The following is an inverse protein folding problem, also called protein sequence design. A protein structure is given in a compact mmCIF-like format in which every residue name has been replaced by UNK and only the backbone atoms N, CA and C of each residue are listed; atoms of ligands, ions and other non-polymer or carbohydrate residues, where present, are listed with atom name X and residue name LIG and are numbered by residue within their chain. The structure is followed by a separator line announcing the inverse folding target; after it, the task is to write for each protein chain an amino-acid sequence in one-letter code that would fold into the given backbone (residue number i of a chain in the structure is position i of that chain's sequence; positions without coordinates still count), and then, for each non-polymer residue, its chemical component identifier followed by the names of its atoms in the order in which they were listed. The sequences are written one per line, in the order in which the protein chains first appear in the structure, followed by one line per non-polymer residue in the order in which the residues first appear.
data_IF_471835517917
#
_entry.id   IF_471835517917
#
_cell.length_a   1.000
_cell.length_b   1.000
_cell.length_c   1.000
_cell.angle_alpha   90.00
_cell.angle_beta   90.00
_cell.angle_gamma   90.00
#
_symmetry.space_group_name_H-M   'P 1'
#
loop_
_entity.id
_entity.type
_entity.pdbx_description
1 polymer ?
#
# COMPACT_ATOMS: atom_id res chain seq x y z
N UNK A 1 -11.93 -1.94 2.83
CA UNK A 1 -11.88 -3.34 3.54
C UNK A 1 -12.75 -3.22 4.30
N UNK A 2 -13.94 -4.72 4.81
CA UNK A 2 -14.74 -4.68 5.59
C UNK A 2 -14.77 -5.35 6.41
N UNK A 3 -14.19 -5.01 7.71
CA UNK A 3 -14.20 -5.33 9.16
C UNK A 3 -15.80 -5.83 9.73
N UNK A 4 -15.99 -6.98 9.76
CA UNK A 4 -17.08 -7.65 9.67
C UNK A 4 -17.57 -8.02 11.88
N UNK A 5 -16.52 -8.23 12.52
CA UNK A 5 -16.59 -8.21 13.66
C UNK A 5 -15.86 -7.31 14.57
N UNK A 6 -16.85 -6.69 15.18
CA UNK A 6 -16.55 -5.47 16.25
C UNK A 6 -17.51 -5.16 17.37
N UNK A 7 -17.57 -4.48 18.33
CA UNK A 7 -17.95 -4.07 19.30
C UNK A 7 -19.65 -3.14 19.12
N UNK A 8 -18.96 -2.18 17.87
CA UNK A 8 -19.67 -1.35 17.37
C UNK A 8 -20.17 -2.18 16.08
N UNK A 9 -20.08 -3.07 15.74
CA UNK A 9 -21.24 -3.57 14.41
C UNK A 9 -19.91 -3.54 13.31
N UNK A 10 -20.20 -3.80 12.15
CA UNK A 10 -19.66 -4.33 11.14
C UNK A 10 -19.58 -2.80 10.41
N UNK A 11 -18.22 -2.31 10.25
CA UNK A 11 -17.43 -0.98 9.33
C UNK A 11 -16.71 -1.62 7.72
N UNK A 12 -16.37 -0.62 7.26
CA UNK A 12 -15.80 -0.47 6.46
C UNK A 12 -14.30 0.39 6.05
N UNK A 13 -13.35 0.49 6.36
CA UNK A 13 -12.26 1.05 6.06
C UNK A 13 -11.46 1.60 4.76
N UNK A 14 -11.69 2.20 4.35
CA UNK A 14 -11.17 2.72 3.02
C UNK A 14 -9.34 2.82 2.94
N UNK A 15 -8.88 1.80 2.55
CA UNK A 15 -7.36 1.95 2.15
C UNK A 15 -6.82 2.60 0.75
N UNK A 16 -6.26 3.58 1.09
CA UNK A 16 -5.82 4.36 -0.24
C UNK A 16 -4.09 4.44 -0.53
N UNK A 17 -3.40 4.52 0.62
CA UNK A 17 -1.81 4.16 0.31
C UNK A 17 -1.54 2.82 0.30
N UNK A 18 -2.17 2.20 1.54
CA UNK A 18 -1.43 0.53 1.10
C UNK A 18 -2.14 -0.35 0.47
N UNK A 19 -3.03 0.11 -0.64
CA UNK A 19 -3.54 -0.86 -2.00
C UNK A 19 -3.15 -1.42 -2.71
N UNK A 20 -2.28 -1.11 -3.34
CA UNK A 20 -0.98 -1.60 -4.21
C UNK A 20 -0.50 -3.07 -3.45
N UNK A 21 -0.15 -2.55 -2.13
CA UNK A 21 0.64 -3.79 -1.53
C UNK A 21 -0.32 -4.71 -1.18
N UNK A 22 -1.59 -4.26 -0.98
CA UNK A 22 -3.01 -5.32 -0.87
C UNK A 22 -3.14 -6.00 -2.03
N UNK A 23 -3.16 -5.41 -3.13
CA UNK A 23 -3.63 -6.11 -4.21
C UNK A 23 -2.70 -6.96 -4.33
N UNK A 24 -1.28 -6.45 -4.24
CA UNK A 24 0.17 -7.83 -4.73
C UNK A 24 -0.15 -8.91 -3.91
N UNK A 25 -0.13 -8.48 -2.34
CA UNK A 25 -0.23 -9.72 -1.70
C UNK A 25 -1.52 -10.43 -1.86
N UNK A 26 -3.21 -10.21 -2.21
CA UNK A 26 -4.05 -10.79 -2.77
C UNK A 26 -3.43 -12.02 -3.99
N UNK A 27 -3.14 -11.05 -4.97
CA UNK A 27 -2.88 -11.98 -6.02
C UNK A 27 -2.11 -12.82 -6.00
N UNK A 28 -0.62 -13.14 -4.77
CA UNK A 28 0.38 -14.27 -4.32
C UNK A 28 -0.23 -14.81 -3.29
N UNK A 29 -1.29 -14.59 -3.12
CA UNK A 29 -2.07 -15.33 -1.40
C UNK A 29 -1.76 -16.58 -1.36
N UNK A 30 -1.33 -17.21 -0.23
CA UNK A 30 -0.71 -18.64 -0.29
C UNK A 30 -2.54 -19.61 -0.65
N UNK A 31 -3.21 -18.74 -0.05
CA UNK A 31 -4.69 -19.55 0.10
C UNK A 31 -6.01 -18.76 -0.71
N UNK A 32 -5.12 -18.04 -1.70
CA UNK A 32 -6.10 -16.95 -2.48
C UNK A 32 -7.32 -17.80 -3.14
N UNK A 33 -7.77 -19.44 -3.35
CA UNK A 33 -8.13 -20.37 -3.87
C UNK A 33 -9.57 -19.98 -2.97
N UNK A 34 -9.44 -20.34 -1.35
CA UNK A 34 -10.15 -20.27 -0.48
C UNK A 34 -10.61 -19.22 -0.02
N UNK A 35 -12.30 -19.33 -0.25
CA UNK A 35 -13.04 -17.91 0.29
C UNK A 35 -13.25 -17.39 1.63
N UNK A 36 -12.78 -18.45 2.66
CA UNK A 36 -12.85 -18.41 4.09
C UNK A 36 -11.04 -18.10 4.69
N UNK A 37 -10.48 -18.36 3.37
CA UNK A 37 -9.06 -17.85 3.96
C UNK A 37 -8.97 -16.79 4.98
N UNK A 38 -8.17 -16.69 6.21
CA UNK A 38 -7.58 -15.53 6.99
C UNK A 38 -6.93 -14.54 5.39
N UNK A 39 -7.08 -13.58 5.95
CA UNK A 39 -6.06 -12.26 4.65
C UNK A 39 -4.76 -12.46 5.06
N UNK A 40 -4.22 -12.43 6.08
CA UNK A 40 -2.61 -12.59 6.44
C UNK A 40 -2.87 -14.47 6.89
N UNK A 41 -1.41 -14.54 6.12
CA UNK A 41 -1.30 -15.97 6.28
C UNK A 41 0.24 -15.81 6.85
N UNK A 42 0.54 -17.15 7.35
CA UNK A 42 2.34 -17.16 8.22
C UNK A 42 3.09 -17.70 7.12
N UNK A 43 4.00 -17.66 5.77
CA UNK A 43 4.39 -18.14 4.68
C UNK A 43 5.38 -19.23 4.97
N UNK A 44 5.71 -18.79 6.89
CA UNK A 44 6.93 -19.92 6.60
C UNK A 44 6.66 -21.28 7.75
N UNK A 45 5.47 -21.37 8.45
CA UNK A 45 4.47 -22.01 8.95
C UNK A 45 3.40 -22.29 8.48
N UNK A 46 2.88 -23.29 7.62
CA UNK A 46 1.87 -23.82 6.96
C UNK A 46 0.49 -22.84 6.31
N UNK A 47 1.19 -21.30 6.28
CA UNK A 47 -0.02 -20.50 5.81
C UNK A 47 -1.22 -20.31 6.73
N UNK A 48 -0.88 -20.42 7.75
CA UNK A 48 -1.91 -20.61 8.91
C UNK A 48 -1.87 -19.00 9.51
N UNK A 49 -3.33 -18.28 10.51
CA UNK A 49 -2.84 -17.06 10.71
C UNK A 49 -2.08 -16.67 11.95
N UNK A 50 -1.21 -15.98 10.88
CA UNK A 50 -0.23 -14.78 12.25
C UNK A 50 -0.99 -14.68 13.55
N UNK A 51 -0.19 -14.58 14.53
CA UNK A 51 -0.78 -14.65 16.20
C UNK A 51 -0.15 -12.99 16.11
N UNK A 52 -0.92 -12.84 17.03
CA UNK A 52 -0.80 -11.02 17.66
C UNK A 52 0.12 -10.89 17.80
N UNK A 53 1.39 -11.77 18.65
CA UNK A 53 2.74 -11.83 18.60
C UNK A 53 3.51 -11.64 17.28
N UNK A 54 3.20 -12.35 16.81
CA UNK A 54 4.13 -12.15 15.29
C UNK A 54 3.86 -11.07 14.57
N UNK A 55 2.75 -10.33 14.43
CA UNK A 55 2.29 -8.95 14.13
C UNK A 55 3.41 -7.94 14.45
N UNK A 56 3.13 -7.87 16.70
CA UNK A 56 3.90 -7.48 17.33
C UNK A 56 5.27 -7.19 17.18
N UNK A 57 6.08 -8.37 16.61
CA UNK A 57 7.37 -8.60 15.96
C UNK A 57 7.61 -8.15 14.87
N UNK A 58 6.49 -8.60 13.82
CA UNK A 58 6.14 -7.64 12.74
C UNK A 58 7.30 -5.63 12.35
N UNK A 59 6.28 -5.20 13.36
CA UNK A 59 6.11 -3.89 13.90
C UNK A 59 7.31 -3.40 14.52
N UNK A 60 7.83 -4.21 15.35
CA UNK A 60 9.01 -4.01 16.35
C UNK A 60 10.01 -3.67 14.55
N UNK A 61 10.18 -4.82 14.09
CA UNK A 61 11.21 -5.06 13.36
C UNK A 61 11.41 -3.90 12.09
N UNK A 62 10.16 -3.49 11.84
CA UNK A 62 10.08 -2.51 10.87
C UNK A 62 10.50 -1.16 11.70
N UNK A 63 10.15 -0.91 12.93
CA UNK A 63 10.32 0.26 13.79
C UNK A 63 11.79 0.12 14.05
N UNK A 64 12.90 -0.74 13.80
CA UNK A 64 13.82 -0.98 13.92
C UNK A 64 15.01 -0.53 12.83
N UNK A 65 14.40 -1.09 11.37
CA UNK A 65 15.01 -0.20 10.14
C UNK A 65 14.69 0.76 9.81
N UNK A 66 13.10 1.74 10.26
CA UNK A 66 13.06 2.81 9.76
C UNK A 66 13.89 3.41 11.43
N UNK A 67 14.77 3.11 12.29
CA UNK A 67 15.26 4.68 13.01
C UNK A 67 14.17 4.83 13.95
N UNK A 68 12.93 3.93 14.38
CA UNK A 68 12.05 4.74 15.10
C UNK A 68 12.42 4.30 16.84
N UNK A 69 12.57 5.54 17.62
CA UNK A 69 12.70 5.56 18.92
C UNK A 69 11.90 5.01 20.17
N UNK A 70 10.77 5.39 19.48
CA UNK A 70 9.35 5.25 20.06
C UNK A 70 9.27 3.57 20.15
N UNK A 71 8.46 3.65 21.42
CA UNK A 71 7.76 2.30 21.37
C UNK A 71 7.14 2.14 20.26
N UNK A 72 6.82 0.64 19.45
CA UNK A 72 6.09 0.54 18.67
C UNK A 72 4.74 -0.63 18.87
N UNK A 73 3.49 -0.55 18.56
CA UNK A 73 3.05 -1.36 18.98
C UNK A 73 1.42 -1.55 17.90
N UNK A 74 0.57 -2.07 17.93
CA UNK A 74 -0.64 -1.94 17.30
C UNK A 74 -1.90 -0.91 17.75
N UNK A 75 -1.39 -0.82 18.90
CA UNK A 75 -2.00 0.36 19.75
C UNK A 75 -1.64 1.95 19.51
N UNK A 76 -0.63 2.23 19.82
CA UNK A 76 0.68 3.39 19.08
C UNK A 76 0.38 3.48 17.91
N UNK A 77 -0.05 2.88 17.13
CA UNK A 77 0.02 3.41 15.19
C UNK A 77 -1.51 3.66 15.03
N UNK A 78 -2.54 3.26 16.07
CA UNK A 78 -3.86 3.48 16.01
C UNK A 78 -3.99 4.83 16.77
N UNK A 79 -2.93 5.23 17.53
CA UNK A 79 -2.96 6.41 18.14
C UNK A 79 -2.81 7.62 17.23
N UNK A 80 -1.24 7.45 16.88
CA UNK A 80 -0.92 8.21 15.36
C UNK A 80 -2.03 8.52 14.39
N UNK A 81 -2.24 7.24 14.03
CA UNK A 81 -3.54 7.54 12.86
C UNK A 81 -4.52 8.50 13.57
N UNK A 82 -5.02 8.15 14.85
CA UNK A 82 -6.15 9.46 15.15
C UNK A 82 -5.75 10.77 14.86
N UNK A 83 -4.69 10.98 15.69
CA UNK A 83 -3.81 12.11 15.70
C UNK A 83 -3.65 12.99 14.26
N UNK A 84 -3.37 11.97 13.40
CA UNK A 84 -2.99 12.58 12.08
C UNK A 84 -4.65 12.70 11.53
N UNK A 85 -5.69 12.14 11.47
CA UNK A 85 -6.63 12.34 11.15
C UNK A 85 -7.72 13.35 11.84
N UNK A 86 -7.97 13.93 12.98
CA UNK A 86 -8.42 14.84 14.08
C UNK A 86 -7.96 15.93 13.23
N UNK A 87 -7.02 15.96 12.51
CA UNK A 87 -6.43 17.58 11.52
C UNK A 87 -7.71 17.50 10.13
N UNK A 88 -8.08 16.55 9.49
CA UNK A 88 -8.72 15.95 8.46
C UNK A 88 -10.42 15.54 8.25
N UNK A 89 -10.68 15.25 9.80
CA UNK A 89 -12.19 14.70 9.86
C UNK A 89 -12.32 15.62 11.40
N UNK A 90 -13.69 15.75 10.83
CA UNK A 90 -14.80 16.04 12.24
C UNK A 90 -15.03 14.89 13.17
N UNK A 91 -14.96 14.96 14.75
CA UNK A 91 -15.33 14.37 15.51
C UNK A 91 -16.24 12.95 15.13
N UNK A 92 -17.63 13.38 14.84
CA UNK A 92 -17.98 12.23 14.39
C UNK A 92 -17.60 11.36 13.04
N UNK A 93 -17.17 11.98 12.16
CA UNK A 93 -16.66 11.38 11.24
C UNK A 93 -15.43 10.12 11.54
N UNK A 94 -14.41 10.83 12.76
CA UNK A 94 -13.52 9.91 13.03
C UNK A 94 -14.12 9.08 14.26
N UNK A 95 -15.11 9.38 14.78
CA UNK A 95 -15.95 7.97 15.32
C UNK A 95 -16.12 7.07 14.64
N UNK A 96 -16.70 7.16 13.40
CA UNK A 96 -17.10 6.21 11.82
C UNK A 96 -15.55 5.05 11.80
N UNK A 97 -15.21 6.35 10.99
CA UNK A 97 -13.99 5.52 10.91
C UNK A 97 -13.29 4.86 11.72
N UNK A 98 -12.91 4.91 13.00
CA UNK A 98 -12.03 4.36 13.79
C UNK A 98 -12.68 3.07 14.59
N UNK A 99 -13.99 3.70 14.79
CA UNK A 99 -15.44 1.97 14.91
C UNK A 99 -15.56 2.38 16.89
N UNK A 100 -15.43 3.84 17.03
CA UNK A 100 -16.12 4.20 18.40
C UNK A 100 -17.76 4.49 18.36
N UNK A 101 -17.83 4.43 19.71
CA UNK A 101 -19.14 4.27 19.66
C UNK A 101 -19.79 5.80 19.15
N UNK A 102 -21.05 6.31 18.88
CA UNK A 102 -21.55 7.97 18.39
C UNK A 102 -21.33 8.63 20.07
N UNK A 103 -21.11 8.42 21.12
CA UNK A 103 -21.58 8.73 22.49
C UNK A 103 -19.91 8.36 23.06
N UNK A 104 -19.13 7.84 22.49
CA UNK A 104 -17.62 7.85 23.48
C UNK A 104 -16.89 8.77 23.28
N UNK A 105 -16.18 9.34 24.92
CA UNK A 105 -15.33 10.47 24.17
C UNK A 105 -13.91 10.79 23.66
N UNK A 106 -13.46 9.69 23.33
CA UNK A 106 -12.37 9.18 22.42
C UNK A 106 -11.90 10.19 21.79
N UNK A 107 -12.90 10.59 20.76
CA UNK A 107 -12.23 11.74 19.89
C UNK A 107 -11.88 12.87 20.19
N UNK A 108 -12.44 13.58 21.52
CA UNK A 108 -11.89 14.66 22.30
C UNK A 108 -10.58 14.56 22.36
N UNK A 109 -9.90 13.54 22.79
CA UNK A 109 -8.55 13.27 23.65
C UNK A 109 -7.57 13.81 21.93
N UNK A 110 -7.97 14.14 21.09
CA UNK A 110 -7.36 14.35 19.58
C UNK A 110 -7.49 15.36 18.91
N UNK A 111 -8.60 15.65 18.84
CA UNK A 111 -9.41 17.18 18.42
C UNK A 111 -9.32 18.75 19.42
N UNK A 112 -8.54 18.98 19.28
CA UNK A 112 -7.23 20.18 19.89
C UNK A 112 -8.12 21.35 18.69
N UNK A 113 -9.12 22.01 18.62
CA UNK A 113 -9.09 23.03 17.12
C UNK A 113 -8.49 24.52 18.17
N UNK A 114 -7.19 24.93 17.28
CA UNK A 114 -6.89 26.22 17.67
C UNK A 114 -7.39 27.39 16.79
N UNK A 115 -7.45 28.46 17.13
CA UNK A 115 -8.28 29.01 16.81
C UNK A 115 -8.02 29.53 15.11
N UNK A 116 -6.88 29.55 14.91
CA UNK A 116 -6.04 29.70 13.41
C UNK A 116 -6.89 28.28 12.66
N UNK A 117 -7.05 27.07 13.25
CA UNK A 117 -7.35 25.72 12.44
C UNK A 117 -8.98 26.18 12.02
N UNK A 118 -9.65 26.86 12.48
CA UNK A 118 -10.79 27.20 12.40
C UNK A 118 -10.90 28.75 11.10
N UNK A 119 -10.01 29.29 11.08
CA UNK A 119 -9.81 30.42 9.93
C UNK A 119 -9.65 29.91 8.76
N UNK A 120 -8.78 29.05 8.83
CA UNK A 120 -8.41 28.20 7.57
C UNK A 120 -9.10 27.39 6.78
N UNK A 121 -10.40 27.22 7.78
CA UNK A 121 -11.15 26.46 6.86
C UNK A 121 -12.53 27.44 6.77
N UNK A 122 -12.67 28.69 7.31
CA UNK A 122 -13.80 29.64 6.77
C UNK A 122 -12.95 29.91 5.82
N UNK A 123 -11.12 30.16 5.23
CA UNK A 123 -10.99 30.58 4.26
C UNK A 123 -10.91 29.78 3.30
N UNK A 124 -10.87 28.09 3.63
CA UNK A 124 -10.73 26.99 2.67
C UNK A 124 -12.48 27.33 1.98
N UNK A 125 -14.00 27.31 2.74
CA UNK A 125 -15.12 27.04 2.71
C UNK A 125 -15.12 28.39 1.45
N UNK A 126 -14.44 29.69 1.61
CA UNK A 126 -14.91 31.20 0.82
C UNK A 126 -13.96 31.04 -0.61
N UNK A 127 -13.24 29.53 -0.71
CA UNK A 127 -12.48 30.01 -1.80
C UNK A 127 -10.89 30.06 -1.88
N UNK A 128 -10.73 30.47 -0.48
CA UNK A 128 -9.53 31.08 -0.02
C UNK A 128 -8.22 29.96 0.10
N UNK A 129 -7.33 29.86 -0.62
CA UNK A 129 -6.57 28.26 -0.69
C UNK A 129 -5.09 28.82 0.24
N UNK A 130 -4.92 28.01 1.54
CA UNK A 130 -3.79 28.57 2.10
C UNK A 130 -3.61 27.02 2.04
N UNK A 131 -1.86 26.86 1.07
CA UNK A 131 -1.36 25.18 1.19
C UNK A 131 -0.94 25.04 2.39
N UNK A 132 -1.59 24.77 2.69
CA UNK A 132 -0.17 24.12 4.29
C UNK A 132 -0.68 22.08 4.25
N UNK A 133 -0.60 21.84 3.62
CA UNK A 133 -0.89 20.18 3.38
C UNK A 133 0.65 19.67 2.95
N UNK A 134 1.61 19.11 4.26
CA UNK A 134 2.40 18.44 4.35
C UNK A 134 2.56 17.55 3.21
N UNK A 135 3.00 17.49 1.79
CA UNK A 135 3.06 16.27 0.70
C UNK A 135 3.00 14.60 1.57
N UNK A 136 2.09 14.33 0.99
CA UNK A 136 2.17 12.19 1.86
C UNK A 136 2.92 11.91 0.72
N UNK A 137 3.91 11.76 1.21
CA UNK A 137 5.21 11.19 0.45
C UNK A 137 4.95 9.39 0.19
N UNK A 138 3.92 9.03 0.59
CA UNK A 138 3.50 7.51 0.32
C UNK A 138 1.93 7.53 -0.72
N UNK A 139 1.85 9.03 -1.15
CA UNK A 139 0.49 9.05 -2.37
C UNK A 139 1.32 8.07 -3.51
N UNK A 140 -0.07 6.89 -3.96
CA UNK A 140 0.36 6.42 -5.16
C UNK A 140 0.70 6.98 -6.59
N UNK A 141 1.32 6.41 -7.19
CA UNK A 141 1.54 7.37 -8.87
C UNK A 141 0.38 7.10 -9.96
N UNK A 142 0.20 7.67 -10.15
CA UNK A 142 -1.51 7.27 -11.71
C UNK A 142 -0.15 7.13 -12.98
N UNK A 143 -0.80 6.44 -13.26
CA UNK A 143 -0.31 5.87 -14.70
C UNK A 143 -0.68 6.73 -15.72
N UNK A 144 -0.09 7.73 -16.78
CA UNK A 144 -0.73 8.59 -17.55
C UNK A 144 -1.29 7.80 -18.31
N UNK A 145 -0.91 6.99 -18.69
CA UNK A 145 -1.34 5.71 -19.69
C UNK A 145 -2.61 5.33 -19.62
N UNK A 146 -2.62 4.47 -18.48
CA UNK A 146 -4.11 3.69 -18.22
C UNK A 146 -4.93 4.29 -16.75
N UNK A 147 -3.99 4.87 -16.16
CA UNK A 147 -4.50 5.89 -15.05
C UNK A 147 -4.38 4.48 -13.88
N UNK A 148 -4.27 3.21 -14.13
CA UNK A 148 -3.99 2.50 -12.61
C UNK A 148 -2.74 3.28 -11.82
N UNK A 149 -3.22 3.24 -10.29
CA UNK A 149 -2.30 3.56 -9.32
C UNK A 149 -1.10 2.38 -9.42
N UNK A 150 -0.19 3.40 -9.37
CA UNK A 150 1.15 2.42 -9.24
C UNK A 150 1.63 2.76 -7.87
N UNK A 151 2.77 1.82 -6.95
CA UNK A 151 3.42 2.16 -5.97
C UNK A 151 4.57 3.51 -5.77
N UNK A 152 4.35 4.26 -5.04
CA UNK A 152 5.27 5.73 -4.66
C UNK A 152 6.78 5.21 -5.38
N UNK A 153 7.11 5.55 -6.60
CA UNK A 153 8.73 5.32 -7.07
C UNK A 153 8.85 3.83 -7.78
N UNK A 154 7.43 3.44 -8.31
CA UNK A 154 7.23 2.64 -9.09
C UNK A 154 8.14 2.94 -10.59
N UNK A 155 8.91 2.16 -11.70
CA UNK A 155 9.68 2.48 -12.23
C UNK A 155 9.10 1.92 -13.66
N UNK A 156 7.83 1.09 -13.65
CA UNK A 156 7.05 0.86 -14.71
C UNK A 156 5.62 0.32 -13.79
N UNK A 157 4.68 0.83 -14.92
CA UNK A 157 2.67 0.28 -14.43
C UNK A 157 2.91 -1.00 -14.40
N UNK A 158 2.11 -1.49 -13.31
CA UNK A 158 1.58 -2.87 -13.17
C UNK A 158 0.72 -3.30 -14.03
N UNK A 159 0.02 -2.81 -14.19
CA UNK A 159 -1.30 -3.01 -15.58
C UNK A 159 -0.68 -3.15 -16.99
N UNK A 160 -0.17 -1.65 -17.35
CA UNK A 160 0.06 -1.79 -18.62
C UNK A 160 1.74 -1.56 -19.24
N UNK A 161 2.75 -2.21 -17.96
CA UNK A 161 4.30 -1.67 -18.05
C UNK A 161 4.51 -0.41 -18.96
N UNK A 162 4.11 0.00 -19.01
CA UNK A 162 4.36 1.87 -19.42
C UNK A 162 5.71 2.13 -18.05
N UNK A 163 6.79 2.78 -18.62
CA UNK A 163 7.59 3.79 -17.70
C UNK A 163 6.78 4.85 -17.06
N UNK A 164 7.12 4.72 -15.59
CA UNK A 164 6.77 5.81 -14.73
C UNK A 164 7.48 7.10 -13.91
N UNK A 165 8.97 6.65 -14.90
CA UNK A 165 9.93 7.59 -14.41
C UNK A 165 8.94 9.03 -14.90
N UNK A 166 8.89 9.93 -13.95
CA UNK A 166 8.17 11.14 -14.00
C UNK A 166 9.39 12.35 -14.64
N UNK A 167 9.25 12.90 -15.42
CA UNK A 167 9.77 13.94 -15.97
C UNK A 167 9.28 15.00 -15.03
N UNK A 168 10.41 15.80 -14.44
CA UNK A 168 10.53 16.84 -13.60
C UNK A 168 9.60 16.92 -12.17
N UNK A 169 10.02 16.40 -11.05
CA UNK A 169 10.46 16.65 -9.54
C UNK A 169 10.73 15.85 -8.74
N UNK A 170 11.81 15.69 -8.58
CA UNK A 170 13.07 15.49 -7.24
C UNK A 170 14.12 14.93 -7.72
N UNK A 171 14.69 15.41 -7.05
CA UNK A 171 16.31 15.02 -6.68
C UNK A 171 17.48 14.50 -7.90
N UNK A 172 17.95 15.47 -8.63
CA UNK A 172 18.47 15.22 -9.58
C UNK A 172 19.90 14.47 -10.11
N UNK A 173 20.59 14.26 -8.31
CA UNK A 173 21.87 14.85 -8.21
C UNK A 173 22.17 13.24 -7.02
N UNK A 174 21.22 12.65 -6.68
CA UNK A 174 21.87 11.52 -5.76
C UNK A 174 22.00 10.02 -6.43
N UNK A 175 20.71 9.81 -7.39
CA UNK A 175 20.45 8.87 -8.06
C UNK A 175 20.95 7.94 -9.16
N UNK A 176 21.38 9.03 -10.15
CA UNK A 176 21.77 8.19 -11.44
C UNK A 176 22.72 7.40 -11.07
N UNK A 177 23.50 7.70 -10.63
CA UNK A 177 24.92 6.27 -10.50
C UNK A 177 24.46 5.12 -9.47
N UNK A 178 22.93 5.43 -8.65
CA UNK A 178 22.84 4.07 -8.22
C UNK A 178 21.91 3.40 -8.50
N UNK A 179 21.95 4.01 -9.56
CA UNK A 179 20.63 3.22 -10.64
C UNK A 179 21.27 3.15 -11.68
N UNK A 180 22.66 3.39 -12.23
CA UNK A 180 22.87 2.82 -13.31
C UNK A 180 23.96 1.34 -12.74
N UNK A 181 24.40 1.22 -11.97
CA UNK A 181 24.57 0.15 -10.75
C UNK A 181 23.38 -1.17 -10.48
N UNK A 182 22.61 -0.48 -10.51
CA UNK A 182 21.53 -1.53 -10.15
C UNK A 182 21.03 -2.03 -11.48
N UNK A 183 20.93 -1.43 -12.04
CA UNK A 183 20.33 -2.17 -13.63
C UNK A 183 21.53 -2.55 -14.37
N UNK A 184 22.65 -2.42 -14.26
CA UNK A 184 24.11 -3.36 -14.98
C UNK A 184 23.93 -4.54 -14.05
N UNK A 185 23.92 -4.40 -12.64
CA UNK A 185 24.26 -5.67 -11.66
C UNK A 185 22.51 -6.62 -11.98
N UNK A 186 21.41 -5.95 -12.09
CA UNK A 186 20.58 -6.99 -12.55
C UNK A 186 20.53 -7.44 -14.06
N UNK A 187 21.08 -6.74 -14.77
CA UNK A 187 21.85 -7.55 -16.49
C UNK A 187 22.57 -8.75 -16.34
N UNK A 188 23.41 -8.53 -15.97
CA UNK A 188 24.76 -9.20 -15.12
C UNK A 188 24.31 -10.60 -14.59
N UNK A 189 23.48 -10.52 -13.80
CA UNK A 189 22.79 -11.05 -12.41
C UNK A 189 22.03 -12.21 -13.33
N UNK A 190 21.21 -11.50 -14.65
CA UNK A 190 20.29 -12.68 -15.27
C UNK A 190 20.88 -12.82 -16.68
N UNK A 191 21.93 -12.17 -17.17
CA UNK A 191 22.55 -12.71 -17.87
C UNK A 191 23.63 -13.87 -17.51
N UNK A 192 24.31 -14.27 -16.63
CA UNK A 192 24.96 -15.48 -15.57
C UNK A 192 23.56 -16.35 -15.19
N UNK A 193 22.37 -15.98 -15.05
CA UNK A 193 21.32 -17.12 -14.23
C UNK A 193 20.97 -17.64 -16.02
N UNK A 194 20.55 -16.54 -17.00
CA UNK A 194 20.75 -17.69 -18.33
C UNK A 194 21.17 -18.85 -18.88
N UNK A 195 22.66 -18.93 -18.50
CA UNK A 195 23.42 -19.74 -18.72
C UNK A 195 23.25 -21.29 -18.06
N UNK A 196 22.38 -21.39 -16.73
CA UNK A 196 22.04 -21.95 -16.35
C UNK A 196 21.37 -22.71 -17.21
N UNK A 197 21.32 -23.92 -17.57
CA UNK A 197 20.53 -24.78 -18.28
C UNK A 197 18.94 -24.82 -17.77
N UNK A 198 18.89 -25.23 -16.32
CA UNK A 198 17.69 -25.53 -15.64
C UNK A 198 16.77 -24.13 -15.63
N UNK A 199 17.43 -23.13 -15.78
CA UNK A 199 16.85 -21.73 -15.75
C UNK A 199 16.13 -21.45 -16.42
N UNK A 200 16.80 -22.08 -18.28
CA UNK A 200 16.74 -22.06 -19.50
C UNK A 200 15.50 -22.52 -19.42
N UNK A 201 15.27 -23.99 -18.91
CA UNK A 201 14.09 -24.85 -18.82
C UNK A 201 12.80 -24.24 -18.44
N UNK A 202 13.06 -23.46 -16.97
CA UNK A 202 12.40 -23.07 -16.20
C UNK A 202 11.60 -21.45 -17.00
N UNK A 203 12.50 -21.18 -17.98
CA UNK A 203 11.69 -19.31 -18.63
C UNK A 203 11.12 -20.32 -19.60
N UNK A 204 11.58 -21.35 -20.78
CA UNK A 204 10.73 -21.93 -21.57
C UNK A 204 9.14 -22.43 -21.06
N UNK A 205 9.33 -23.27 -19.85
CA UNK A 205 8.00 -23.53 -19.94
C UNK A 205 6.90 -22.74 -18.83
N UNK A 206 7.59 -21.66 -18.25
CA UNK A 206 6.69 -19.96 -18.46
C UNK A 206 6.42 -19.52 -19.21
N UNK A 207 7.34 -19.80 -20.59
CA UNK A 207 6.81 -18.54 -21.59
C UNK A 207 5.70 -19.58 -22.14
N UNK A 208 5.62 -21.30 -22.33
CA UNK A 208 4.59 -21.94 -22.87
C UNK A 208 2.94 -21.54 -22.03
N UNK A 209 3.38 -21.87 -20.83
CA UNK A 209 2.30 -21.17 -20.02
C UNK A 209 1.61 -20.15 -20.23
N UNK A 210 2.36 -19.05 -20.40
CA UNK A 210 1.66 -17.67 -20.62
C UNK A 210 1.18 -17.73 -22.20
N UNK A 211 2.01 -18.00 -23.06
CA UNK A 211 1.50 -18.31 -24.46
C UNK A 211 0.19 -19.04 -24.52
N UNK A 212 -0.17 -20.36 -23.60
CA UNK A 212 -1.17 -20.95 -23.32
C UNK A 212 -2.22 -20.09 -22.55
N UNK A 213 -2.38 -19.62 -21.44
CA UNK A 213 -2.91 -18.42 -21.18
C UNK A 213 -3.47 -17.05 -22.19
N UNK A 214 -2.51 -16.85 -23.29
CA UNK A 214 -3.15 -15.86 -23.56
C UNK A 214 -4.16 -16.00 -25.08
N UNK A 215 -3.79 -17.30 -24.94
CA UNK A 215 -4.41 -18.43 -26.42
C UNK A 215 -5.65 -18.59 -25.99
N UNK A 216 -6.19 -18.86 -24.22
CA UNK A 216 -7.44 -19.23 -23.88
C UNK A 216 -8.10 -17.34 -23.24
N UNK A 217 -7.79 -16.73 -23.00
CA UNK A 217 -8.16 -15.10 -22.99
C UNK A 217 -8.43 -14.83 -24.41
N UNK A 218 -7.59 -15.23 -25.36
CA UNK A 218 -7.76 -15.01 -27.18
C UNK A 218 -9.58 -15.60 -27.68
N UNK A 219 -9.46 -17.09 -27.22
CA UNK A 219 -10.67 -17.83 -27.60
C UNK A 219 -11.89 -17.47 -26.72
N UNK A 220 -11.82 -17.35 -24.96
CA UNK A 220 -12.92 -16.73 -24.45
C UNK A 220 -13.37 -15.44 -25.14
N UNK A 221 -13.00 -14.56 -25.98
CA UNK A 221 -13.46 -13.71 -26.77
C UNK A 221 -14.14 -13.01 -27.96
N UNK A 222 -14.13 -14.73 -28.21
CA UNK A 222 -15.16 -14.87 -29.95
C UNK A 222 -16.29 -15.17 -29.60
N UNK A 223 -17.03 -15.45 -28.42
CA UNK A 223 -17.81 -16.27 -27.57
C UNK A 223 -18.97 -15.29 -27.13
N UNK A 224 -18.47 -13.93 -27.09
CA UNK A 224 -19.51 -13.02 -26.69
C UNK A 224 -19.75 -11.82 -27.61
#
# INVERSE_FOLDING_TARGET
LKLSRGETGSRRVRVVNASMYLRQWIDSHPRKQEQDAPLWTNIKRNNEQPSYTSFRYILKRAAKIAGVQKAVNPHAFRHARASHLSKHLTEQQMKVYLGWTASSPMAAAYVNMSDNDVDDTILKMHGLNIENDAIDTMQPDRCPRCHELNMTGAMFCIQCGQSLTRDGTASKDIDAEKYSIKTTFNMEMMEEALKDPDVLELMQKLQEKISMQQKVLASAGQEA
#
